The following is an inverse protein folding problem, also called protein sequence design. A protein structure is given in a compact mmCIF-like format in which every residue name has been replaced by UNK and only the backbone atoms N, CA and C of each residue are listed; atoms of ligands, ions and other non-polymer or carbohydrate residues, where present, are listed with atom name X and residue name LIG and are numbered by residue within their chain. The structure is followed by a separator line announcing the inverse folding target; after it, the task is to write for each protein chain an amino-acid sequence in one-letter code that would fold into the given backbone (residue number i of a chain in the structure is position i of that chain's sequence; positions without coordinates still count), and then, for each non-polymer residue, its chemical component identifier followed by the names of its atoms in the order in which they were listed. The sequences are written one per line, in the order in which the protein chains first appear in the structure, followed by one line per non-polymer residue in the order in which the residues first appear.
data_IF_484738524441
#
_entry.id   IF_484738524441
#
_cell.length_a   1.000
_cell.length_b   1.000
_cell.length_c   1.000
_cell.angle_alpha   90.00
_cell.angle_beta   90.00
_cell.angle_gamma   90.00
#
_symmetry.space_group_name_H-M   'P 1'
#
loop_
_entity.id
_entity.type
_entity.pdbx_description
1 polymer ?
#
# COMPACT_ATOMS: atom_id res chain seq x y z
N UNK A 1 27.97 20.23 14.82
CA UNK A 1 27.79 18.47 15.01
C UNK A 1 26.65 18.20 14.61
N UNK A 2 25.73 18.52 15.29
CA UNK A 2 23.87 17.82 14.94
C UNK A 2 23.52 17.55 13.33
N UNK A 3 24.17 18.51 12.17
CA UNK A 3 24.47 17.87 10.96
C UNK A 3 24.91 16.99 10.28
N UNK A 4 26.36 16.96 10.61
CA UNK A 4 26.93 15.54 10.65
C UNK A 4 26.61 14.42 11.27
N UNK A 5 26.27 14.45 12.04
CA UNK A 5 25.69 13.22 13.17
C UNK A 5 24.33 12.92 12.07
N UNK A 6 23.31 13.81 11.64
CA UNK A 6 22.60 13.31 10.73
C UNK A 6 22.75 12.55 9.52
N UNK A 7 23.76 13.56 9.25
CA UNK A 7 24.06 12.71 7.71
C UNK A 7 24.41 11.03 7.62
N UNK A 8 25.05 11.33 9.03
CA UNK A 8 25.89 9.87 8.94
C UNK A 8 25.02 8.80 9.30
N UNK A 9 23.48 9.42 10.52
CA UNK A 9 22.62 8.59 10.27
C UNK A 9 22.11 8.01 9.39
N UNK A 10 22.02 8.87 8.46
CA UNK A 10 20.66 8.54 7.53
C UNK A 10 21.64 7.80 6.03
N UNK A 11 22.83 7.45 6.03
CA UNK A 11 23.49 6.81 5.14
C UNK A 11 23.06 5.47 4.89
N UNK A 12 22.52 4.74 5.68
CA UNK A 12 21.88 3.47 5.27
C UNK A 12 21.04 3.43 4.48
N UNK A 13 19.83 4.71 4.54
CA UNK A 13 18.93 4.61 4.05
C UNK A 13 19.23 5.13 2.98
N UNK A 14 19.92 6.16 2.60
CA UNK A 14 21.07 6.39 1.17
C UNK A 14 21.55 5.81 0.35
N UNK A 15 21.72 4.87 1.46
CA UNK A 15 22.66 3.55 0.23
C UNK A 15 21.08 2.67 0.04
N UNK A 16 20.16 2.41 0.67
CA UNK A 16 19.17 1.31 0.38
C UNK A 16 18.59 1.92 -1.17
N UNK A 17 17.70 3.50 -0.87
CA UNK A 17 17.86 4.10 -1.91
C UNK A 17 18.17 3.76 -3.37
N UNK A 18 19.21 4.21 -3.08
CA UNK A 18 20.34 3.92 -4.35
C UNK A 18 20.56 2.67 -4.63
N UNK A 19 21.00 1.31 -3.76
CA UNK A 19 20.80 0.46 -4.08
C UNK A 19 19.79 -0.37 -5.16
N UNK A 20 18.31 0.24 -4.94
CA UNK A 20 17.37 -0.48 -5.18
C UNK A 20 16.78 0.50 -6.22
N UNK A 21 16.67 1.58 -6.30
CA UNK A 21 16.38 2.83 -7.46
C UNK A 21 17.37 2.97 -8.64
N UNK A 22 18.29 2.92 -8.21
CA UNK A 22 19.85 3.16 -9.54
C UNK A 22 20.06 2.17 -9.68
N UNK A 23 20.90 1.01 -9.15
CA UNK A 23 21.54 -0.02 -9.09
C UNK A 23 20.66 -1.07 -9.79
N UNK A 24 19.44 -0.71 -9.66
CA UNK A 24 18.50 -2.23 -9.48
C UNK A 24 19.26 -3.37 -8.55
N UNK A 25 19.90 -3.09 -7.88
CA UNK A 25 20.25 -4.78 -7.03
C UNK A 25 18.92 -5.06 -6.17
N UNK A 26 19.09 -6.70 -6.08
CA UNK A 26 18.01 -7.45 -5.58
C UNK A 26 17.76 -7.25 -4.20
N UNK A 27 16.93 -7.04 -3.55
CA UNK A 27 16.42 -6.28 -2.13
C UNK A 27 17.36 -6.82 -1.12
N UNK A 28 17.08 -8.57 -1.11
CA UNK A 28 17.52 -9.37 0.10
C UNK A 28 19.43 -9.16 -0.09
N UNK A 29 19.80 -8.47 -1.06
CA UNK A 29 21.58 -7.98 -1.30
C UNK A 29 21.28 -6.83 -0.68
N UNK A 30 20.43 -5.95 -1.16
CA UNK A 30 20.60 -4.15 -1.14
C UNK A 30 20.37 -4.30 0.71
N UNK A 31 19.51 -5.10 1.48
CA UNK A 31 19.34 -5.21 2.82
C UNK A 31 20.65 -5.61 3.63
N UNK A 32 21.18 -6.35 3.10
CA UNK A 32 21.80 -7.27 3.81
C UNK A 32 23.36 -6.50 3.87
N UNK A 33 23.78 -5.26 2.75
CA UNK A 33 24.86 -4.74 2.59
C UNK A 33 24.34 -3.74 3.42
N UNK A 34 23.41 -3.07 3.63
CA UNK A 34 22.72 -2.01 4.66
C UNK A 34 22.84 -2.24 5.94
N UNK A 35 22.26 -3.77 6.47
CA UNK A 35 23.11 -4.29 7.76
C UNK A 35 24.17 -3.84 8.08
N UNK A 36 25.34 -4.34 7.29
CA UNK A 36 26.66 -4.37 7.39
C UNK A 36 26.94 -3.00 7.77
N UNK A 37 26.57 -2.15 7.28
CA UNK A 37 27.02 -0.84 6.74
C UNK A 37 27.00 -0.13 8.39
N UNK A 38 25.05 -0.17 8.73
CA UNK A 38 24.54 -0.09 10.09
C UNK A 38 25.30 -0.66 11.43
N UNK A 39 26.01 -1.92 11.29
CA UNK A 39 26.44 -2.24 11.72
C UNK A 39 27.69 -2.18 12.33
N UNK A 40 28.76 -1.55 11.33
CA UNK A 40 29.77 -0.83 11.28
C UNK A 40 29.56 0.38 11.95
N UNK A 41 28.82 1.19 11.74
CA UNK A 41 28.17 2.46 11.46
C UNK A 41 27.72 2.75 13.37
N UNK A 42 27.26 1.76 14.32
CA UNK A 42 27.09 1.39 14.92
C UNK A 42 28.13 1.39 15.91
N UNK A 43 28.86 0.64 15.99
CA UNK A 43 30.03 0.20 16.34
C UNK A 43 31.23 1.15 16.37
N UNK A 44 31.82 1.83 15.11
CA UNK A 44 33.15 2.98 15.18
C UNK A 44 32.65 4.09 15.02
N UNK A 45 31.21 4.75 15.00
CA UNK A 45 30.83 6.17 14.94
C UNK A 45 29.98 6.19 16.30
N UNK A 46 28.85 5.38 17.22
CA UNK A 46 28.28 5.71 17.64
C UNK A 46 28.87 5.24 19.24
N UNK A 47 30.16 4.23 18.79
CA UNK A 47 30.77 3.66 20.31
C UNK A 47 30.17 2.60 20.90
N UNK A 48 28.93 1.97 20.04
CA UNK A 48 28.05 1.09 20.92
C UNK A 48 28.84 -0.15 20.89
N UNK A 49 28.32 -1.06 22.53
CA UNK A 49 29.32 -2.12 22.73
C UNK A 49 28.67 -3.65 21.59
N UNK A 50 30.01 -4.09 20.77
CA UNK A 50 29.63 -4.80 19.68
C UNK A 50 28.62 -6.33 20.31
N UNK A 51 28.50 -6.57 21.37
CA UNK A 51 28.11 -7.55 22.13
C UNK A 51 26.20 -7.06 21.86
N UNK A 52 26.08 -6.05 22.04
CA UNK A 52 24.59 -4.98 22.50
C UNK A 52 24.25 -4.69 20.89
N UNK A 53 25.51 -4.50 19.72
CA UNK A 53 25.68 -4.78 18.42
C UNK A 53 24.56 -5.92 17.21
N UNK A 54 25.16 -6.47 18.30
CA UNK A 54 25.29 -8.47 17.90
C UNK A 54 23.52 -8.51 18.53
N UNK A 55 23.37 -8.42 19.78
CA UNK A 55 22.28 -8.49 20.15
C UNK A 55 20.74 -7.69 19.30
N UNK A 56 21.29 -6.58 19.25
CA UNK A 56 20.03 -5.58 18.13
C UNK A 56 19.53 -6.23 17.14
N UNK A 57 20.93 -6.65 16.19
CA UNK A 57 20.83 -7.70 14.67
C UNK A 57 19.72 -8.64 15.27
N UNK A 58 20.28 -9.48 16.37
CA UNK A 58 19.54 -11.01 16.47
C UNK A 58 17.63 -10.36 17.09
N UNK A 59 17.31 -9.18 17.85
CA UNK A 59 16.20 -8.89 17.75
C UNK A 59 15.49 -8.63 16.60
N UNK A 60 16.16 -7.65 16.11
CA UNK A 60 15.49 -7.12 14.43
C UNK A 60 15.35 -8.80 13.65
N UNK A 61 16.05 -9.55 13.09
CA UNK A 61 15.68 -10.84 12.97
C UNK A 61 14.70 -11.83 13.64
N UNK A 62 14.43 -12.11 15.21
CA UNK A 62 13.65 -12.67 15.46
C UNK A 62 12.38 -11.98 15.58
N UNK A 63 12.38 -10.65 15.67
CA UNK A 63 11.15 -9.65 15.19
C UNK A 63 10.88 -9.92 13.56
N UNK A 64 11.62 -10.34 12.25
CA UNK A 64 11.18 -10.82 11.28
C UNK A 64 10.58 -11.63 11.45
N UNK A 65 11.11 -12.75 11.66
CA UNK A 65 11.00 -14.41 11.63
C UNK A 65 9.52 -14.40 12.42
N UNK A 66 9.26 -13.57 14.07
CA UNK A 66 7.82 -14.27 14.60
C UNK A 66 7.03 -13.22 14.60
N UNK A 67 6.62 -12.24 14.53
CA UNK A 67 5.54 -11.60 13.93
C UNK A 67 5.25 -11.40 12.54
N UNK A 68 6.52 -11.05 11.90
CA UNK A 68 6.22 -10.87 10.16
C UNK A 68 5.80 -12.01 9.45
N UNK A 69 6.85 -12.95 9.49
CA UNK A 69 6.73 -13.85 8.89
C UNK A 69 5.33 -14.96 9.42
N UNK A 70 5.17 -15.21 10.45
CA UNK A 70 3.70 -15.58 10.71
C UNK A 70 2.65 -14.83 10.40
N UNK A 71 2.67 -13.79 10.24
CA UNK A 71 1.22 -12.65 9.50
C UNK A 71 1.69 -13.20 7.88
N UNK A 72 2.60 -12.92 7.36
CA UNK A 72 2.49 -13.56 5.89
C UNK A 72 2.14 -15.04 5.79
N UNK A 73 2.55 -15.87 6.31
CA UNK A 73 2.18 -17.23 6.25
C UNK A 73 0.69 -17.76 6.28
N UNK A 74 -0.20 -16.53 7.46
CA UNK A 74 -1.34 -16.45 7.62
C UNK A 74 -1.99 -16.06 6.60
N UNK A 75 -1.53 -14.91 6.23
CA UNK A 75 -2.25 -13.97 4.88
C UNK A 75 -2.47 -14.48 3.70
N UNK A 76 -1.03 -15.71 3.53
CA UNK A 76 -0.74 -16.38 2.13
C UNK A 76 -1.83 -17.55 2.38
N UNK A 77 -1.51 -18.66 3.17
CA UNK A 77 -2.51 -19.65 3.48
C UNK A 77 -3.78 -19.07 3.54
N UNK A 78 -4.34 -18.13 4.16
CA UNK A 78 -5.95 -17.32 3.47
C UNK A 78 -6.17 -17.50 1.76
N UNK A 79 -5.61 -16.38 1.41
CA UNK A 79 -5.53 -16.30 0.42
C UNK A 79 -4.72 -17.37 -0.90
N UNK A 80 -4.08 -18.37 -0.46
CA UNK A 80 -4.71 -19.51 -1.75
C UNK A 80 -5.20 -20.20 -1.12
N UNK A 81 -6.15 -20.20 0.01
CA UNK A 81 -7.75 -21.21 0.10
C UNK A 81 -8.45 -20.21 -0.16
N UNK A 82 -8.42 -19.42 -0.16
CA UNK A 82 -9.71 -18.24 -1.65
C UNK A 82 -9.33 -18.94 -3.05
N UNK A 83 -8.19 -18.92 -3.57
CA UNK A 83 -7.44 -19.23 -5.04
C UNK A 83 -8.07 -20.98 -4.90
N UNK A 84 -7.47 -21.35 -4.38
CA UNK A 84 -8.23 -23.22 -4.36
C UNK A 84 -9.39 -23.45 -4.52
N UNK A 85 -10.59 -22.56 -3.84
CA UNK A 85 -11.58 -22.68 -3.09
C UNK A 85 -12.71 -22.12 -4.77
N UNK A 86 -11.81 -21.33 -5.58
CA UNK A 86 -12.13 -20.23 -6.80
C UNK A 86 -13.03 -19.21 -6.25
N UNK A 87 -13.19 -19.18 -4.80
CA UNK A 87 -13.72 -18.08 -4.48
C UNK A 87 -13.08 -16.65 -4.45
N UNK A 88 -12.32 -16.05 -5.30
CA UNK A 88 -11.18 -15.32 -5.99
C UNK A 88 -11.50 -14.83 -6.57
N UNK A 89 -12.01 -16.39 -7.31
CA UNK A 89 -12.60 -16.02 -9.29
C UNK A 89 -14.11 -16.02 -9.32
N UNK A 90 -14.91 -15.86 -8.28
CA UNK A 90 -16.10 -15.00 -7.99
C UNK A 90 -15.76 -14.06 -7.49
N UNK A 91 -15.30 -13.80 -6.79
CA UNK A 91 -15.26 -12.07 -6.45
C UNK A 91 -14.15 -11.43 -8.04
N UNK A 92 -13.24 -12.00 -8.83
CA UNK A 92 -12.77 -11.22 -9.86
C UNK A 92 -14.26 -10.83 -10.87
N UNK A 93 -15.10 -12.25 -10.86
CA UNK A 93 -16.36 -12.14 -11.95
C UNK A 93 -17.04 -11.01 -11.15
N UNK A 94 -17.45 -10.77 -9.70
CA UNK A 94 -18.74 -9.63 -9.24
C UNK A 94 -17.87 -8.44 -9.06
N UNK A 95 -16.63 -8.32 -9.23
CA UNK A 95 -16.10 -6.92 -9.47
C UNK A 95 -16.20 -6.76 -10.82
N UNK A 96 -15.92 -7.31 -11.63
CA UNK A 96 -15.84 -7.11 -13.27
C UNK A 96 -17.50 -7.13 -13.64
N UNK A 97 -18.32 -7.98 -12.77
CA UNK A 97 -19.63 -7.44 -13.67
C UNK A 97 -20.15 -6.47 -13.25
N UNK A 98 -19.73 -5.10 -12.47
CA UNK A 98 -20.15 -3.91 -11.39
C UNK A 98 -20.23 -2.95 -12.83
N UNK A 99 -19.28 -2.56 -13.52
CA UNK A 99 -18.89 -1.95 -15.27
C UNK A 99 -18.42 -2.17 -16.05
N UNK A 100 -19.16 -1.92 -17.40
CA UNK A 100 -18.04 -1.60 -18.31
C UNK A 100 -17.02 -0.59 -18.63
N UNK A 101 -17.76 0.30 -17.59
CA UNK A 101 -16.26 1.16 -17.55
C UNK A 101 -14.78 0.88 -16.97
N UNK A 102 -13.84 0.86 -17.90
CA UNK A 102 -12.82 0.42 -17.30
C UNK A 102 -11.89 1.13 -15.91
N UNK A 103 -12.11 2.80 -16.27
CA UNK A 103 -11.97 3.70 -14.71
C UNK A 103 -12.43 3.50 -14.00
N UNK A 104 -13.80 2.56 -13.70
CA UNK A 104 -15.03 2.85 -12.82
C UNK A 104 -14.16 1.26 -12.17
N UNK A 105 -13.64 0.43 -12.91
CA UNK A 105 -13.36 -1.29 -12.58
C UNK A 105 -11.77 -0.86 -11.98
N UNK A 106 -10.99 -0.14 -11.84
CA UNK A 106 -9.95 0.48 -11.97
C UNK A 106 -9.84 0.85 -10.18
N UNK A 107 -11.42 2.09 -9.99
CA UNK A 107 -11.48 2.37 -8.95
C UNK A 107 -11.99 1.43 -8.00
N UNK A 108 -12.70 0.50 -8.20
CA UNK A 108 -13.28 -0.65 -7.38
C UNK A 108 -11.81 -2.06 -7.12
N UNK A 109 -10.96 -2.20 -8.30
CA UNK A 109 -10.16 -3.16 -8.56
C UNK A 109 -8.76 -2.56 -7.67
N UNK A 110 -8.19 -1.66 -8.49
CA UNK A 110 -7.38 -1.20 -8.11
C UNK A 110 -6.73 -0.38 -6.70
N UNK A 111 -7.83 0.39 -6.26
CA UNK A 111 -7.61 1.40 -5.50
C UNK A 111 -8.51 0.49 -4.31
N UNK A 112 -10.15 0.27 -4.24
CA UNK A 112 -10.42 -0.24 -3.33
C UNK A 112 -9.81 -1.65 -3.04
N UNK A 113 -10.18 -2.64 -3.80
CA UNK A 113 -9.47 -3.98 -3.45
C UNK A 113 -7.75 -3.86 -3.32
N UNK A 114 -7.61 -3.30 -3.95
CA UNK A 114 -5.94 -3.10 -3.66
C UNK A 114 -5.50 -2.62 -2.23
N UNK A 115 -5.92 -1.70 -1.83
CA UNK A 115 -6.19 -1.06 -0.53
C UNK A 115 -6.23 -1.93 0.51
N UNK A 116 -7.75 -2.59 0.35
CA UNK A 116 -7.94 -4.23 1.09
C UNK A 116 -6.95 -4.98 1.26
N UNK A 117 -6.28 -5.10 -0.12
CA UNK A 117 -5.04 -6.59 -0.09
C UNK A 117 -3.82 -5.75 0.74
N UNK A 118 -3.53 -4.87 0.95
CA UNK A 118 -2.16 -3.87 1.64
C UNK A 118 -2.65 -4.16 2.97
N UNK A 119 -3.75 -3.49 3.36
CA UNK A 119 -4.52 -3.57 4.65
C UNK A 119 -3.88 -4.94 5.13
N UNK A 120 -4.50 -6.40 4.75
CA UNK A 120 -4.70 -7.65 5.04
C UNK A 120 -3.64 -8.31 4.59
N UNK A 121 -2.82 -8.00 3.78
CA UNK A 121 -1.51 -9.26 3.27
C UNK A 121 -0.38 -8.26 3.32
N UNK A 122 -0.36 -6.95 2.12
CA UNK A 122 1.06 -6.28 2.02
C UNK A 122 2.15 -6.82 1.33
N UNK A 123 2.88 -6.58 1.41
CA UNK A 123 4.23 -7.29 0.59
C UNK A 123 4.23 -7.55 -0.77
N UNK A 124 3.42 -6.53 -1.34
CA UNK A 124 3.40 -6.55 -2.89
C UNK A 124 1.96 -7.51 -3.58
N UNK A 125 1.51 -7.25 -2.39
CA UNK A 125 0.27 -8.70 -3.33
C UNK A 125 -0.54 -7.70 -3.81
N UNK A 126 -0.86 -6.75 -2.77
CA UNK A 126 -1.60 -5.42 -3.04
C UNK A 126 -1.53 -5.05 -4.92
N UNK A 127 -0.26 -4.97 -5.07
CA UNK A 127 -0.26 -4.83 -6.85
C UNK A 127 -0.22 -5.83 -7.51
N UNK A 128 0.20 -6.65 -7.20
CA UNK A 128 0.23 -7.86 -7.95
C UNK A 128 -1.45 -8.56 -8.59
N UNK A 129 -2.21 -8.70 -7.51
CA UNK A 129 -3.29 -9.50 -7.33
C UNK A 129 -4.04 -7.95 -8.53
N UNK A 130 -4.69 -7.28 -7.96
CA UNK A 130 -5.42 -6.02 -8.74
C UNK A 130 -4.86 -5.82 -9.98
N UNK A 131 -3.37 -5.73 -10.16
CA UNK A 131 -2.94 -5.43 -11.70
C UNK A 131 -3.24 -6.79 -12.75
N UNK A 132 -3.10 -7.59 -12.31
CA UNK A 132 -3.33 -9.13 -12.60
C UNK A 132 -4.77 -8.92 -12.92
N UNK A 133 -6.13 -9.08 -12.53
CA UNK A 133 -7.36 -8.74 -12.48
C UNK A 133 -7.70 -8.00 -13.64
N UNK A 134 -7.08 -6.62 -12.93
CA UNK A 134 -7.87 -5.65 -14.30
C UNK A 134 -6.79 -5.89 -15.51
N UNK A 135 -5.70 -6.26 -16.12
CA UNK A 135 -5.13 -7.05 -17.02
C UNK A 135 -5.88 -8.17 -17.84
N UNK A 136 -6.78 -8.98 -17.01
CA UNK A 136 -7.12 -10.12 -16.70
C UNK A 136 -8.38 -9.75 -18.14
N UNK A 137 -9.24 -8.75 -17.34
CA UNK A 137 -10.64 -8.33 -18.01
C UNK A 137 -10.50 -7.00 -19.34
N UNK A 138 -9.00 -6.98 -19.97
CA UNK A 138 -9.16 -6.59 -20.98
C UNK A 138 -8.17 -4.67 -21.09
N UNK A 139 -8.04 -4.52 -19.51
CA UNK A 139 -7.34 -3.25 -19.25
C UNK A 139 -5.68 -3.55 -20.13
N UNK A 140 -5.22 -2.26 -20.49
CA UNK A 140 -3.87 -2.44 -21.01
C UNK A 140 -3.02 -3.22 -19.80
N UNK A 141 -1.67 -4.32 -19.72
CA UNK A 141 -1.16 -4.56 -18.73
C UNK A 141 -0.47 -3.49 -17.84
N UNK A 142 0.35 -2.76 -18.75
CA UNK A 142 1.68 -1.67 -18.65
C UNK A 142 0.50 -0.75 -17.40
N UNK A 143 -0.39 -0.21 -18.17
CA UNK A 143 -1.58 0.71 -17.39
C UNK A 143 -1.90 0.23 -16.19
N UNK A 144 -2.24 -0.97 -16.16
CA UNK A 144 -2.78 -1.73 -15.03
C UNK A 144 -2.05 -1.92 -14.21
N UNK A 145 -0.47 -1.98 -14.27
CA UNK A 145 0.75 -2.65 -13.26
C UNK A 145 0.98 -1.37 -12.73
N UNK A 146 1.02 -0.18 -13.47
CA UNK A 146 1.65 1.22 -13.04
C UNK A 146 0.64 1.92 -12.03
N UNK A 147 -1.11 2.09 -12.66
CA UNK A 147 -1.71 2.47 -11.43
C UNK A 147 -2.02 1.83 -10.42
N UNK A 148 -1.94 1.08 -10.15
CA UNK A 148 -1.62 -0.33 -9.10
C UNK A 148 -0.37 -0.08 -8.12
N UNK A 149 0.52 0.35 -8.77
CA UNK A 149 2.26 0.64 -7.95
C UNK A 149 1.83 2.27 -7.90
N UNK A 150 1.19 2.87 -8.53
CA UNK A 150 1.35 4.39 -7.65
C UNK A 150 0.41 4.86 -7.10
N UNK A 151 -0.90 4.14 -6.78
CA UNK A 151 -1.69 4.37 -5.93
C UNK A 151 -1.65 3.38 -4.80
N UNK A 152 -0.87 2.48 -4.73
CA UNK A 152 -0.37 1.76 -3.65
C UNK A 152 0.68 2.38 -2.92
N UNK A 153 1.72 3.27 -2.84
CA UNK A 153 2.44 4.12 -2.49
C UNK A 153 1.71 5.01 -1.58
N UNK A 154 0.17 4.96 -1.52
CA UNK A 154 -0.11 5.90 -0.16
C UNK A 154 -0.36 5.20 0.83
N UNK A 155 -1.20 4.38 1.15
CA UNK A 155 -1.97 3.35 1.82
C UNK A 155 -0.57 2.60 2.77
N UNK A 156 0.39 2.68 2.36
CA UNK A 156 1.42 1.51 2.93
C UNK A 156 1.71 1.62 4.02
N UNK A 157 1.78 2.79 4.69
CA UNK A 157 2.20 3.13 6.43
C UNK A 157 0.92 2.21 7.22
N UNK A 158 -0.08 1.65 7.03
CA UNK A 158 -1.32 0.98 7.48
C UNK A 158 -1.08 -0.21 6.59
N UNK A 159 -0.33 -0.31 5.90
CA UNK A 159 -0.18 -2.14 5.56
C UNK A 159 0.11 -2.81 6.55
N UNK A 160 -0.45 -4.19 6.24
CA UNK A 160 -0.11 -5.07 6.70
C UNK A 160 -0.42 -5.03 8.35
N UNK A 161 -1.77 -5.17 8.57
CA UNK A 161 -2.73 -4.44 10.02
C UNK A 161 -1.64 -3.65 10.38
N UNK A 162 -0.99 -2.47 9.87
CA UNK A 162 -0.54 -1.28 10.22
C UNK A 162 0.92 -1.81 11.63
N UNK A 163 1.54 -3.25 11.12
CA UNK A 163 2.92 -3.15 11.26
C UNK A 163 3.70 -1.94 11.27
N UNK A 164 3.93 -1.58 9.99
CA UNK A 164 4.60 -0.71 9.94
C UNK A 164 5.68 0.53 11.03
N UNK A 165 3.88 1.17 11.34
CA UNK A 165 3.19 2.20 12.62
C UNK A 165 3.17 1.92 13.98
N UNK A 166 3.23 0.14 14.19
CA UNK A 166 3.36 -0.19 15.44
C UNK A 166 5.04 -0.49 15.74
N UNK A 167 5.68 -1.07 14.70
CA UNK A 167 7.17 -1.16 14.84
C UNK A 167 7.65 0.31 14.83
N UNK A 168 7.59 1.49 14.15
CA UNK A 168 7.60 2.99 14.26
C UNK A 168 7.29 3.23 15.90
N UNK A 169 6.33 2.60 16.46
CA UNK A 169 6.07 3.01 18.10
C UNK A 169 6.99 1.97 18.85
N UNK A 170 7.26 1.16 18.52
CA UNK A 170 8.02 -0.02 19.17
C UNK A 170 9.34 0.55 19.40
N UNK A 171 10.21 1.24 18.15
CA UNK A 171 11.37 2.04 18.24
C UNK A 171 11.41 3.15 18.74
N UNK A 172 10.30 3.73 18.63
CA UNK A 172 10.69 5.44 19.16
C UNK A 172 10.37 5.61 20.32
N UNK A 173 9.10 4.66 21.32
CA UNK A 173 8.41 4.72 22.15
C UNK A 173 7.14 6.15 22.36
N UNK A 174 7.11 6.08 20.97
CA UNK A 174 5.67 7.51 20.67
C UNK A 174 4.85 6.53 20.39
N UNK A 175 3.50 7.00 21.17
CA UNK A 175 2.19 5.71 21.41
C UNK A 175 2.11 6.20 19.53
N UNK A 176 1.49 4.47 19.15
CA UNK A 176 1.33 4.10 17.68
C UNK A 176 -0.18 4.84 17.50
N UNK A 177 -1.18 5.43 18.14
CA UNK A 177 -2.20 6.00 17.65
C UNK A 177 -2.14 7.59 17.92
N UNK A 178 -1.26 8.28 18.23
CA UNK A 178 -0.61 9.44 17.81
C UNK A 178 0.46 9.44 16.29
N UNK A 179 0.79 8.43 16.24
CA UNK A 179 1.83 8.20 14.89
C UNK A 179 0.85 7.50 13.79
N UNK A 180 -0.15 7.19 14.30
CA UNK A 180 -1.11 6.92 13.06
C UNK A 180 -2.03 8.04 12.89
N UNK A 181 -2.48 9.03 13.77
CA UNK A 181 -2.89 10.02 13.16
C UNK A 181 -2.32 11.14 12.60
N UNK A 182 -0.75 11.49 13.08
CA UNK A 182 0.11 12.00 12.14
C UNK A 182 0.36 11.90 11.27
N UNK A 183 0.48 10.24 10.94
CA UNK A 183 0.65 9.70 9.32
C UNK A 183 -0.63 9.36 8.59
N UNK A 184 -1.63 9.64 8.66
CA UNK A 184 -2.93 9.92 8.59
C UNK A 184 -3.00 11.43 7.87
N UNK A 185 -2.88 12.31 8.83
CA UNK A 185 -2.76 14.10 8.47
C UNK A 185 -1.48 14.40 7.11
N UNK A 186 -0.41 13.31 7.26
CA UNK A 186 0.55 13.67 6.47
C UNK A 186 -0.11 13.25 4.91
N UNK A 187 -0.23 11.88 4.87
CA UNK A 187 -1.16 11.19 3.54
C UNK A 187 -2.59 11.32 3.34
N UNK A 188 -3.08 12.35 3.87
CA UNK A 188 -4.45 12.94 3.59
C UNK A 188 -4.72 13.05 2.37
N UNK A 189 -3.51 14.54 1.70
CA UNK A 189 -3.86 14.59 0.64
C UNK A 189 -3.25 13.68 -0.66
N UNK A 190 -2.35 13.06 -0.40
CA UNK A 190 -2.16 12.14 -1.34
C UNK A 190 -3.00 10.63 -1.57
N UNK A 191 -3.33 10.55 -0.57
CA UNK A 191 -4.33 9.30 -0.52
C UNK A 191 -5.31 9.75 -1.45
N UNK A 192 -6.25 11.25 -0.96
CA UNK A 192 -7.35 11.48 -1.83
C UNK A 192 -7.28 11.76 -3.23
N UNK A 193 -5.68 12.53 -3.75
CA UNK A 193 -5.41 12.33 -5.11
C UNK A 193 -5.02 11.02 -5.89
N UNK A 194 -4.78 10.31 -4.72
CA UNK A 194 -4.22 8.96 -5.26
C UNK A 194 -5.28 8.12 -6.63
N UNK A 195 -6.74 8.06 -6.42
CA UNK A 195 -7.68 7.75 -7.16
C UNK A 195 -8.30 8.32 -8.37
N UNK A 196 -7.56 9.85 -8.47
CA UNK A 196 -7.72 10.80 -9.68
C UNK A 196 -6.35 10.44 -10.63
N UNK A 197 -4.95 10.23 -9.94
CA UNK A 197 -3.93 9.91 -10.64
C UNK A 197 -4.16 8.79 -11.53
N UNK A 198 -4.96 7.45 -10.07
CA UNK A 198 -5.29 6.45 -10.98
C UNK A 198 -5.97 6.28 -12.65
N UNK A 199 -7.06 6.99 -12.47
CA UNK A 199 -8.06 6.79 -13.73
C UNK A 199 -7.54 7.87 -14.94
N UNK A 200 -6.39 8.95 -14.60
CA UNK A 200 -5.40 9.29 -15.26
C UNK A 200 -4.81 8.63 -16.23
N UNK A 201 -4.24 7.44 -15.37
CA UNK A 201 -3.52 6.58 -15.79
C UNK A 201 -3.83 5.15 -17.16
N UNK A 202 -5.05 4.93 -16.11
CA UNK A 202 -5.91 3.91 -16.91
C UNK A 202 -6.58 3.92 -18.24
N UNK A 203 -7.18 5.95 -18.48
CA UNK A 203 -7.83 6.29 -18.98
C UNK A 203 -7.12 7.34 -20.17
N UNK A 204 -5.61 7.40 -20.21
CA UNK A 204 -4.31 8.06 -20.95
C UNK A 204 -4.80 9.36 -20.56
N UNK A 205 -4.83 10.16 -19.94
CA UNK A 205 -4.56 11.61 -19.73
C UNK A 205 -5.59 11.97 -18.65
N UNK A 206 -5.19 13.69 -18.30
CA UNK A 206 -6.47 14.34 -17.36
C UNK A 206 -7.84 14.05 -17.72
N UNK A 207 -8.19 14.30 -19.37
CA UNK A 207 -9.63 14.15 -19.97
C UNK A 207 -9.80 13.16 -19.73
N UNK A 208 -9.52 11.96 -19.11
CA UNK A 208 -10.04 10.89 -18.33
C UNK A 208 -11.44 10.56 -17.54
N UNK A 209 -11.29 11.86 -16.76
CA UNK A 209 -11.76 12.56 -15.69
C UNK A 209 -12.82 13.37 -15.85
N UNK A 210 -13.22 13.45 -17.35
CA UNK A 210 -14.35 13.79 -17.94
C UNK A 210 -15.50 12.93 -17.81
N UNK A 211 -16.39 13.02 -17.21
CA UNK A 211 -17.49 11.57 -17.23
C UNK A 211 -17.62 10.81 -15.75
N UNK A 212 -16.28 10.76 -15.68
CA UNK A 212 -15.95 9.65 -14.66
C UNK A 212 -15.49 10.46 -13.15
N UNK A 213 -15.23 12.15 -13.50
CA UNK A 213 -15.05 12.46 -11.94
C UNK A 213 -15.82 12.53 -10.82
N UNK A 214 -17.09 12.22 -10.89
CA UNK A 214 -17.86 12.11 -9.76
C UNK A 214 -17.69 11.14 -9.21
N UNK A 215 -17.73 10.01 -9.76
CA UNK A 215 -17.44 8.74 -9.25
C UNK A 215 -16.09 8.40 -8.36
N UNK A 216 -15.07 9.16 -9.43
CA UNK A 216 -13.61 9.23 -8.56
C UNK A 216 -13.80 9.98 -7.36
N UNK A 217 -14.61 11.11 -7.26
CA UNK A 217 -14.62 11.93 -5.83
C UNK A 217 -15.22 10.88 -5.09
N UNK A 218 -15.85 10.19 -5.40
CA UNK A 218 -17.08 9.36 -3.90
C UNK A 218 -16.10 8.13 -3.80
N UNK A 219 -15.28 7.87 -4.59
CA UNK A 219 -14.13 6.75 -4.62
C UNK A 219 -12.88 7.25 -3.75
N UNK A 220 -12.58 8.62 -3.87
CA UNK A 220 -11.62 9.31 -3.07
C UNK A 220 -12.03 9.48 -1.59
N UNK A 221 -13.15 10.51 -1.33
CA UNK A 221 -13.96 10.39 0.02
C UNK A 221 -14.49 9.39 0.71
N UNK A 222 -14.98 8.47 0.24
CA UNK A 222 -15.71 7.38 0.75
C UNK A 222 -13.95 6.77 1.11
N UNK A 223 -13.26 6.46 0.71
CA UNK A 223 -11.73 6.17 1.23
C UNK A 223 -11.54 6.75 2.54
N UNK A 224 -11.07 8.03 1.88
CA UNK A 224 -10.38 8.63 3.05
C UNK A 224 -10.48 9.38 3.83
N UNK A 225 -12.25 9.68 4.34
CA UNK A 225 -13.07 9.61 5.32
C UNK A 225 -12.76 9.00 6.33
N UNK A 226 -13.49 7.26 6.49
CA UNK A 226 -12.84 6.41 7.13
C UNK A 226 -12.17 6.02 7.22
N UNK A 227 -11.06 6.01 6.52
CA UNK A 227 -9.62 5.74 6.49
C UNK A 227 -9.16 6.70 8.02
N UNK A 228 -9.18 8.30 7.60
CA UNK A 228 -8.35 8.73 8.37
C UNK A 228 -9.17 8.66 9.71
N UNK A 229 -10.65 8.71 9.84
CA UNK A 229 -11.51 8.40 11.21
C UNK A 229 -11.33 7.50 11.94
N UNK A 230 -10.82 6.20 11.59
CA UNK A 230 -9.94 5.15 12.03
C UNK A 230 -8.85 5.42 12.69
N UNK A 231 -8.09 6.11 11.52
CA UNK A 231 -6.43 6.04 12.04
C UNK A 231 -6.41 6.69 12.86
N UNK A 232 -7.05 7.36 13.31
CA UNK A 232 -7.14 8.52 14.40
C UNK A 232 -8.13 8.38 15.86
N UNK A 233 -8.96 7.47 15.62
CA UNK A 233 -9.98 6.96 16.83
C UNK A 233 -9.72 5.41 16.85
N UNK A 234 -9.05 4.48 16.18
CA UNK A 234 -8.82 3.29 16.39
C UNK A 234 -7.73 3.03 16.27
N UNK A 235 -7.07 3.41 15.85
CA UNK A 235 -4.91 3.07 15.73
C UNK A 235 -4.64 2.74 14.41
N UNK A 236 -3.30 2.28 13.93
CA UNK A 236 -2.56 1.82 12.43
C UNK A 236 -3.44 0.39 12.21
N UNK A 237 -4.17 -0.50 12.63
CA UNK A 237 -4.59 -1.59 12.04
C UNK A 237 -5.65 -1.47 11.10
N UNK A 238 -6.86 -1.27 11.14
CA UNK A 238 -7.27 -0.97 10.75
C UNK A 238 -8.06 0.09 9.61
N UNK A 239 -7.41 0.86 9.48
CA UNK A 239 -7.64 2.06 8.80
C UNK A 239 -7.65 1.42 7.06
N UNK A 240 -6.53 1.07 6.48
CA UNK A 240 -6.70 0.34 5.19
C UNK A 240 -7.83 -0.52 5.08
N UNK A 241 -8.24 -1.63 5.39
CA UNK A 241 -8.99 -1.89 5.55
C UNK A 241 -10.39 -1.79 5.32
N UNK A 242 -10.87 -0.75 6.50
CA UNK A 242 -12.32 -0.25 6.54
C UNK A 242 -12.64 1.32 5.55
N UNK A 243 -11.32 1.74 5.46
CA UNK A 243 -11.11 3.01 3.78
C UNK A 243 -11.58 1.70 2.71
N UNK A 244 -11.01 1.18 2.60
CA UNK A 244 -11.56 0.00 1.06
C UNK A 244 -12.94 -0.49 1.05
N UNK A 245 -13.20 -0.99 2.03
CA UNK A 245 -14.58 -1.31 2.80
C UNK A 245 -15.88 -0.59 2.04
N UNK A 246 -15.71 0.63 2.47
CA UNK A 246 -16.06 2.36 2.30
C UNK A 246 -15.80 2.27 1.04
N UNK A 247 -15.00 2.72 0.79
CA UNK A 247 -14.53 2.48 -0.80
C UNK A 247 -15.44 2.11 -1.86
N UNK A 248 -15.22 0.74 -1.31
CA UNK A 248 -15.95 -0.33 -2.70
C UNK A 248 -17.34 -0.66 -2.60
N UNK A 249 -18.16 0.00 -1.30
CA UNK A 249 -19.32 0.09 -1.18
C UNK A 249 -19.77 1.33 -1.57
N UNK A 250 -19.72 2.30 -1.56
CA UNK A 250 -20.09 3.95 -2.09
C UNK A 250 -19.64 3.62 -3.60
N UNK A 251 -18.38 3.05 -3.77
CA UNK A 251 -18.16 3.33 -5.53
C UNK A 251 -19.41 2.57 -6.50
N UNK A 252 -19.66 0.92 -5.86
CA UNK A 252 -20.77 0.26 -6.38
C UNK A 252 -21.60 1.19 -6.38
N UNK A 253 -21.75 1.46 -5.10
CA UNK A 253 -23.74 2.38 -5.13
C UNK A 253 -23.82 3.46 -5.92
N UNK A 254 -22.82 4.33 -6.40
CA UNK A 254 -22.48 5.42 -7.12
C UNK A 254 -22.81 5.16 -8.76
N UNK A 255 -22.32 3.98 -9.25
CA UNK A 255 -22.22 3.24 -10.42
C UNK A 255 -23.75 2.67 -10.87
N UNK A 256 -24.44 2.62 -9.57
CA UNK A 256 -25.38 1.93 -9.51
C UNK A 256 -26.57 3.23 -10.07
N UNK A 257 -26.57 4.46 -9.35
CA UNK A 257 -27.39 5.66 -9.32
C UNK A 257 -26.82 6.62 -10.27
N UNK A 258 -25.58 6.37 -10.73
CA UNK A 258 -25.38 7.82 -11.71
C UNK A 258 -24.60 6.93 -13.34
N UNK A 259 -24.28 6.04 -13.43
CA UNK A 259 -24.09 5.41 -14.23
C UNK A 259 -25.22 4.98 -15.51
N UNK A 260 -26.03 6.04 -15.92
CA UNK A 260 -26.85 5.95 -17.32
C UNK A 260 -26.08 5.50 -18.68
N UNK A 261 -24.95 6.44 -18.66
CA UNK A 261 -24.28 6.17 -20.08
C UNK A 261 -22.93 5.87 -19.96
N UNK A 262 -22.20 5.40 -19.79
CA UNK A 262 -20.72 4.85 -20.01
C UNK A 262 -19.98 5.47 -21.03
N UNK A 263 -19.14 6.42 -21.24
CA UNK A 263 -18.54 6.65 -22.68
C UNK A 263 -18.18 5.42 -23.05
N UNK A 264 -18.09 5.24 -24.91
CA UNK A 264 -18.44 4.24 -25.38
C UNK A 264 -16.67 3.92 -25.76
N UNK A 265 -15.42 4.79 -25.31
CA UNK A 265 -14.20 4.83 -25.67
C UNK A 265 -13.26 4.12 -24.55
N UNK A 266 -14.57 4.05 -23.46
CA UNK A 266 -13.97 3.29 -21.82
C UNK A 266 -14.29 2.33 -21.94
N UNK A 267 -15.37 2.06 -22.28
CA UNK A 267 -16.13 0.30 -22.31
C UNK A 267 -15.00 -0.84 -23.01
N UNK A 268 -15.60 -1.98 -22.73
CA UNK A 268 -14.93 -3.24 -23.35
C UNK A 268 -16.40 -3.61 -24.16
#
# INVERSE_FOLDING_TARGET
MLFLRFLIAILPIIWLIIGLSKIKMQGYKACSITLIITFILAIAFWKLNPGYAATAALEGILNALWPICLVIIAALFAYNLTLRTGAMDSIKKMLAGVSTDKRVLALIIGWGFGNFMEGMAGFGTAVAIPASMLAGIGLNPFAAVTACLVVNSTPTAFGSVGIPLVTLSSVTGVPSNTLAANTAIIEAILTFISPFIMVCIVGGGIKALRGSFIITLISALSFVLPWYITATVVGAELPNIVGSICCMAFTVIAVKVLNKNAEEEYCN
#
